data_IF_822135500031
#
_entry.id   IF_822135500031
#
_cell.length_a   1.000
_cell.length_b   1.000
_cell.length_c   1.000
_cell.angle_alpha   90.00
_cell.angle_beta   90.00
_cell.angle_gamma   90.00
#
_symmetry.space_group_name_H-M   'P 1'
#
loop_
_entity.id
_entity.type
_entity.pdbx_description
1 polymer ?
#
# COMPACT_ATOMS: atom_id res chain seq x y z
N UNK A 1 -47.25 -20.35 92.22
CA UNK A 1 -46.31 -22.01 92.28
C UNK A 1 -44.88 -21.24 91.36
N UNK A 2 -44.29 -21.75 92.27
CA UNK A 2 -42.52 -21.93 92.81
C UNK A 2 -41.92 -22.13 90.64
N UNK A 3 -41.46 -21.14 90.03
CA UNK A 3 -40.49 -21.99 89.09
C UNK A 3 -39.98 -23.38 89.46
N UNK A 4 -40.14 -23.83 88.81
CA UNK A 4 -38.96 -25.28 88.64
C UNK A 4 -37.87 -25.26 88.17
N UNK A 5 -37.10 -25.74 89.27
CA UNK A 5 -35.53 -25.55 88.80
C UNK A 5 -34.98 -25.73 87.36
N UNK A 6 -35.98 -27.06 86.66
CA UNK A 6 -35.98 -27.49 85.32
C UNK A 6 -36.25 -26.06 84.87
N UNK A 7 -37.27 -25.50 85.04
CA UNK A 7 -38.14 -24.50 84.02
C UNK A 7 -36.79 -22.97 83.90
N UNK A 8 -36.56 -23.03 84.82
CA UNK A 8 -35.45 -21.82 85.23
C UNK A 8 -34.06 -22.12 83.86
N UNK A 9 -33.40 -23.61 84.11
CA UNK A 9 -32.65 -23.89 83.21
C UNK A 9 -32.89 -23.58 82.18
N UNK A 10 -33.96 -24.07 81.37
CA UNK A 10 -34.69 -24.02 79.84
C UNK A 10 -34.81 -22.36 79.35
N UNK A 11 -34.92 -21.37 80.80
CA UNK A 11 -35.29 -20.08 80.60
C UNK A 11 -33.66 -19.59 80.19
N UNK A 12 -32.57 -19.88 80.53
CA UNK A 12 -31.80 -19.57 80.92
C UNK A 12 -30.69 -19.83 79.29
N UNK A 13 -30.84 -21.16 79.13
CA UNK A 13 -30.45 -21.83 78.18
C UNK A 13 -30.95 -20.99 76.70
N UNK A 14 -32.33 -20.75 76.68
CA UNK A 14 -32.91 -20.11 75.82
C UNK A 14 -32.34 -18.44 75.79
N UNK A 15 -32.16 -17.81 76.68
CA UNK A 15 -31.38 -16.53 76.86
C UNK A 15 -30.37 -16.60 76.31
N UNK A 16 -29.28 -17.96 76.64
CA UNK A 16 -28.04 -17.27 76.26
C UNK A 16 -27.87 -17.80 74.57
N UNK A 17 -28.59 -18.66 74.08
CA UNK A 17 -29.32 -19.21 72.92
C UNK A 17 -29.86 -17.37 72.08
N UNK A 18 -30.75 -17.03 72.92
CA UNK A 18 -31.01 -15.89 71.99
C UNK A 18 -30.09 -14.90 71.73
N UNK A 19 -28.99 -15.14 72.26
CA UNK A 19 -27.08 -13.70 72.79
C UNK A 19 -26.60 -14.11 71.83
N UNK A 20 -26.38 -15.63 71.65
CA UNK A 20 -25.88 -15.94 70.66
C UNK A 20 -26.26 -15.75 69.07
N UNK A 21 -27.34 -16.21 68.59
CA UNK A 21 -28.12 -15.52 67.77
C UNK A 21 -27.95 -14.51 67.29
N UNK A 22 -28.32 -12.99 68.35
CA UNK A 22 -28.26 -12.09 68.33
C UNK A 22 -27.30 -11.39 67.61
N UNK A 23 -26.18 -12.05 68.24
CA UNK A 23 -24.25 -11.99 67.92
C UNK A 23 -24.12 -12.11 66.58
N UNK A 24 -24.31 -13.17 66.50
CA UNK A 24 -23.47 -13.86 65.35
C UNK A 24 -23.94 -13.95 64.42
N UNK A 25 -25.72 -14.11 64.25
CA UNK A 25 -26.64 -13.64 62.97
C UNK A 25 -26.15 -12.83 62.09
N UNK A 26 -26.26 -11.39 62.83
CA UNK A 26 -25.99 -9.99 62.18
C UNK A 26 -25.09 -9.98 61.28
N UNK A 27 -23.80 -10.25 61.96
CA UNK A 27 -22.02 -10.10 61.41
C UNK A 27 -21.97 -10.90 60.31
N UNK A 28 -22.82 -12.81 60.63
CA UNK A 28 -22.59 -13.09 59.32
C UNK A 28 -23.19 -12.57 57.87
N UNK A 29 -24.63 -11.95 58.36
CA UNK A 29 -25.47 -11.73 57.56
C UNK A 29 -24.60 -10.39 56.64
N UNK A 30 -23.96 -9.35 57.50
CA UNK A 30 -22.89 -8.39 57.15
C UNK A 30 -21.81 -8.81 56.35
N UNK A 31 -21.48 -9.75 56.56
CA UNK A 31 -19.73 -10.32 55.79
C UNK A 31 -20.07 -11.09 54.73
N UNK A 32 -21.79 -11.93 54.69
CA UNK A 32 -22.46 -12.30 53.56
C UNK A 32 -22.55 -10.50 52.90
N UNK A 33 -23.00 -10.39 52.88
CA UNK A 33 -23.42 -8.58 52.50
C UNK A 33 -22.54 -7.63 52.18
N UNK A 34 -21.45 -7.83 52.54
CA UNK A 34 -19.83 -6.97 52.30
C UNK A 34 -19.45 -7.68 51.10
N UNK A 35 -19.61 -8.79 51.04
CA UNK A 35 -18.54 -9.43 49.85
C UNK A 35 -19.45 -9.73 48.55
N UNK A 36 -20.57 -9.22 48.25
CA UNK A 36 -21.93 -9.25 46.91
C UNK A 36 -21.37 -8.43 45.58
N UNK A 37 -20.02 -8.62 45.11
CA UNK A 37 -20.32 -8.93 43.99
C UNK A 37 -21.20 -10.11 43.60
N UNK A 38 -22.70 -10.01 43.34
CA UNK A 38 -22.97 -11.75 43.20
C UNK A 38 -22.13 -12.29 41.67
N UNK A 39 -22.77 -13.77 41.93
CA UNK A 39 -21.70 -14.33 40.37
C UNK A 39 -22.39 -13.59 39.44
N UNK A 40 -23.77 -13.21 39.69
CA UNK A 40 -24.08 -12.06 38.44
C UNK A 40 -23.33 -11.25 38.01
N UNK A 41 -23.09 -10.02 39.01
CA UNK A 41 -22.44 -9.09 38.66
C UNK A 41 -20.92 -9.50 38.30
N UNK A 42 -20.05 -10.74 38.70
CA UNK A 42 -18.89 -10.95 37.68
C UNK A 42 -19.13 -11.15 36.24
N UNK A 43 -20.20 -12.39 36.05
CA UNK A 43 -20.51 -12.46 34.67
C UNK A 43 -20.63 -11.41 33.90
N UNK A 44 -21.06 -10.39 34.02
CA UNK A 44 -21.43 -9.37 33.49
C UNK A 44 -20.39 -8.56 33.40
N UNK A 45 -19.41 -8.17 34.42
CA UNK A 45 -18.43 -7.61 34.64
C UNK A 45 -17.34 -8.41 33.14
N UNK A 46 -17.40 -9.96 33.24
CA UNK A 46 -16.35 -10.81 32.30
C UNK A 46 -16.78 -10.41 31.22
N UNK A 47 -18.39 -11.13 30.86
CA UNK A 47 -19.28 -10.75 29.48
C UNK A 47 -18.57 -8.96 28.50
N UNK A 48 -18.48 -8.11 29.57
CA UNK A 48 -17.91 -6.73 29.00
C UNK A 48 -16.88 -6.82 28.74
N UNK A 49 -16.27 -7.48 29.60
CA UNK A 49 -14.30 -7.68 29.31
C UNK A 49 -13.79 -8.29 28.10
N UNK A 50 -14.56 -9.54 28.08
CA UNK A 50 -14.55 -10.07 26.88
C UNK A 50 -14.80 -9.37 25.46
N UNK A 51 -16.02 -8.86 25.58
CA UNK A 51 -16.65 -7.64 24.95
C UNK A 51 -15.81 -6.43 24.26
N UNK A 52 -15.11 -6.15 25.02
CA UNK A 52 -14.16 -4.76 25.21
C UNK A 52 -12.74 -5.39 24.55
N UNK A 53 -12.38 -6.97 25.16
CA UNK A 53 -11.32 -6.98 24.14
C UNK A 53 -11.39 -7.70 22.67
N UNK A 54 -12.35 -8.17 22.61
CA UNK A 54 -12.57 -8.79 20.91
C UNK A 54 -13.07 -7.19 20.31
N UNK A 55 -13.66 -6.11 20.52
CA UNK A 55 -13.37 -4.97 19.97
C UNK A 55 -12.19 -4.53 19.96
N UNK A 56 -11.48 -4.39 20.90
CA UNK A 56 -10.18 -3.75 20.68
C UNK A 56 -9.10 -4.40 19.98
N UNK A 57 -9.07 -6.05 19.62
CA UNK A 57 -8.68 -7.07 18.73
C UNK A 57 -8.77 -6.85 17.15
N UNK A 58 -10.36 -6.89 17.35
CA UNK A 58 -10.89 -6.01 15.78
C UNK A 58 -10.57 -4.89 15.33
N UNK A 59 -10.11 -4.07 16.14
CA UNK A 59 -9.88 -2.19 15.90
C UNK A 59 -8.44 -2.91 15.61
N UNK A 60 -7.75 -3.80 16.34
CA UNK A 60 -5.78 -3.76 16.02
C UNK A 60 -6.28 -4.33 14.77
N UNK A 61 -6.77 -5.44 14.61
CA UNK A 61 -6.43 -6.24 13.08
C UNK A 61 -7.05 -5.84 11.97
N UNK A 62 -7.66 -4.55 11.96
CA UNK A 62 -8.26 -4.05 11.42
C UNK A 62 -7.32 -2.77 10.99
N UNK A 63 -7.01 -2.31 11.66
CA UNK A 63 -5.88 -1.33 11.58
C UNK A 63 -4.22 -1.82 11.13
N UNK A 64 -4.00 -3.16 11.30
CA UNK A 64 -2.66 -3.85 10.77
C UNK A 64 -3.22 -3.56 9.24
N UNK A 65 -4.05 -4.52 9.14
CA UNK A 65 -4.69 -4.37 7.95
C UNK A 65 -4.24 -3.09 7.09
N UNK A 66 -4.84 -1.83 7.43
CA UNK A 66 -5.00 -0.72 6.55
C UNK A 66 -3.33 -0.81 6.43
N UNK A 67 -2.44 -0.49 7.55
CA UNK A 67 -1.26 -0.09 7.19
C UNK A 67 -0.43 -1.21 6.51
N UNK A 68 -0.36 -2.11 6.48
CA UNK A 68 -0.41 -3.09 5.71
C UNK A 68 -0.72 -3.04 4.32
N UNK A 69 -1.37 -2.79 3.54
CA UNK A 69 -2.32 -2.12 2.88
C UNK A 69 -1.71 -0.96 1.84
N UNK A 70 -1.48 0.12 2.79
CA UNK A 70 -1.04 1.39 2.64
C UNK A 70 0.63 0.70 2.60
N UNK A 71 1.00 0.19 2.71
CA UNK A 71 2.52 0.04 2.34
C UNK A 71 2.66 -1.07 1.47
N UNK A 72 1.89 -1.59 1.19
CA UNK A 72 1.83 -2.64 -0.22
C UNK A 72 1.54 -1.72 -1.29
N UNK A 73 0.65 -0.60 -1.65
CA UNK A 73 0.31 0.37 -2.03
C UNK A 73 1.31 0.82 -3.19
N UNK A 74 2.70 1.29 -1.84
CA UNK A 74 3.50 2.53 -1.82
C UNK A 74 4.73 1.75 -2.92
N UNK A 75 5.07 0.20 -2.43
CA UNK A 75 5.93 -0.69 -2.78
C UNK A 75 5.57 -1.21 -4.10
N UNK A 76 3.97 -1.16 -4.71
CA UNK A 76 3.79 -1.88 -6.06
C UNK A 76 4.13 -0.37 -6.77
N UNK A 77 3.45 0.74 -6.45
CA UNK A 77 3.88 1.73 -7.33
C UNK A 77 5.57 2.04 -7.64
N UNK A 78 6.06 2.18 -6.66
CA UNK A 78 7.63 2.05 -6.72
C UNK A 78 8.10 1.02 -7.77
N UNK A 79 7.79 0.02 -7.56
CA UNK A 79 7.86 -1.28 -8.33
C UNK A 79 7.24 -0.92 -9.74
N UNK A 80 6.15 -0.40 -10.39
CA UNK A 80 5.63 -0.29 -10.93
C UNK A 80 6.67 0.98 -12.30
N UNK A 81 6.95 2.51 -10.79
CA UNK A 81 7.83 3.14 -11.75
C UNK A 81 9.44 3.17 -11.95
N UNK A 82 9.74 2.11 -11.18
CA UNK A 82 11.08 1.47 -10.95
C UNK A 82 11.41 0.40 -12.49
N UNK A 83 10.47 -0.45 -12.88
CA UNK A 83 10.27 -1.07 -14.16
C UNK A 83 10.33 0.17 -15.52
N UNK A 84 9.34 0.58 -15.17
CA UNK A 84 9.11 2.22 -16.47
C UNK A 84 10.78 2.50 -16.48
N UNK A 85 10.93 3.41 -15.47
CA UNK A 85 12.44 3.64 -15.37
C UNK A 85 14.20 2.91 -16.54
N UNK A 86 14.01 1.74 -16.30
CA UNK A 86 14.87 0.64 -16.40
C UNK A 86 14.58 0.14 -17.94
N UNK A 87 13.02 -0.10 -18.12
CA UNK A 87 12.59 -0.98 -19.51
C UNK A 87 12.25 -0.35 -20.29
N UNK A 88 11.69 1.13 -20.12
CA UNK A 88 11.18 1.84 -20.58
C UNK A 88 11.91 3.27 -21.16
N UNK A 89 12.23 3.53 -20.57
CA UNK A 89 12.99 5.15 -20.40
C UNK A 89 14.73 4.97 -20.83
N UNK A 90 15.22 3.98 -20.72
CA UNK A 90 16.48 4.18 -20.92
C UNK A 90 16.84 2.96 -22.21
N UNK A 91 16.01 2.94 -23.39
CA UNK A 91 15.95 2.26 -24.68
C UNK A 91 16.59 3.14 -25.69
N UNK A 92 17.43 2.22 -26.17
CA UNK A 92 18.45 2.75 -27.54
C UNK A 92 17.28 2.19 -28.81
N UNK A 93 16.33 2.85 -29.57
CA UNK A 93 16.27 2.15 -30.93
C UNK A 93 17.00 1.76 -31.88
N UNK A 94 18.10 1.81 -31.55
CA UNK A 94 19.11 1.07 -32.47
C UNK A 94 19.29 -0.26 -32.09
N UNK A 95 19.15 -0.92 -30.65
CA UNK A 95 19.48 -2.03 -30.00
C UNK A 95 18.19 -2.90 -30.58
N UNK A 96 17.01 -2.47 -31.07
CA UNK A 96 15.90 -3.38 -31.42
C UNK A 96 16.01 -4.48 -32.69
N UNK A 97 16.15 -5.40 -33.11
CA UNK A 97 16.70 -6.62 -33.71
C UNK A 97 15.68 -6.05 -35.29
N UNK A 98 15.77 -6.58 -36.31
CA UNK A 98 15.56 -6.38 -37.41
C UNK A 98 14.48 -7.40 -37.85
N UNK A 99 13.32 -7.00 -37.10
CA UNK A 99 12.28 -8.17 -37.48
C UNK A 99 11.01 -7.63 -37.26
N UNK A 100 11.49 -6.84 -38.76
CA UNK A 100 10.10 -5.96 -39.43
C UNK A 100 9.13 -5.55 -38.62
N UNK A 101 10.00 -4.85 -37.42
CA UNK A 101 9.09 -4.04 -36.43
C UNK A 101 8.31 -4.65 -35.34
N UNK A 102 8.42 -5.84 -35.08
CA UNK A 102 7.13 -7.04 -34.12
C UNK A 102 8.35 -6.10 -33.06
N UNK A 103 9.31 -6.13 -32.40
CA UNK A 103 10.02 -5.66 -31.09
C UNK A 103 9.73 -4.42 -31.22
N UNK A 104 9.96 -3.76 -32.29
CA UNK A 104 9.26 -1.89 -32.12
C UNK A 104 7.57 -1.60 -31.10
N UNK A 105 6.85 -2.95 -32.23
CA UNK A 105 5.34 -3.04 -31.86
C UNK A 105 5.01 -2.92 -30.52
N UNK A 106 5.92 -4.24 -29.80
CA UNK A 106 5.67 -4.98 -28.55
C UNK A 106 6.29 -3.94 -27.51
N UNK A 107 7.51 -3.59 -27.59
CA UNK A 107 7.76 -1.92 -26.93
C UNK A 107 6.54 -0.95 -26.84
N UNK A 108 6.26 -0.56 -27.90
CA UNK A 108 5.02 0.24 -27.49
C UNK A 108 3.92 0.07 -26.87
N UNK A 109 3.37 -1.46 -27.15
CA UNK A 109 2.21 -2.20 -26.94
C UNK A 109 2.84 -2.03 -24.86
N UNK A 110 3.81 -2.31 -24.44
CA UNK A 110 4.56 -2.76 -22.98
C UNK A 110 4.68 -1.34 -22.53
N UNK A 111 4.84 -0.13 -23.30
CA UNK A 111 5.01 0.92 -22.80
C UNK A 111 3.55 1.73 -22.12
N UNK A 112 2.58 1.73 -23.36
CA UNK A 112 1.50 2.07 -22.94
C UNK A 112 0.48 1.25 -21.78
N UNK A 113 0.86 -0.30 -21.47
CA UNK A 113 0.75 -1.14 -20.29
C UNK A 113 1.09 -0.76 -19.08
N UNK A 114 2.65 -0.41 -19.24
CA UNK A 114 3.42 0.28 -17.93
C UNK A 114 2.58 1.76 -17.51
N UNK A 115 2.49 2.65 -18.71
CA UNK A 115 1.74 3.71 -18.26
C UNK A 115 0.65 3.70 -17.47
N UNK A 116 -0.48 2.82 -18.22
CA UNK A 116 -1.91 2.69 -17.39
C UNK A 116 -1.61 1.81 -15.71
N UNK A 117 -0.48 0.64 -15.69
CA UNK A 117 -0.46 0.05 -14.25
C UNK A 117 0.22 1.34 -13.57
N UNK A 118 1.12 2.05 -13.67
CA UNK A 118 1.34 3.14 -12.58
C UNK A 118 0.57 4.54 -12.72
N UNK A 119 -0.95 4.79 -13.52
CA UNK A 119 -1.76 5.39 -13.38
C UNK A 119 -2.77 4.76 -11.96
N UNK A 120 -3.01 3.32 -12.23
CA UNK A 120 -3.59 2.51 -11.57
C UNK A 120 -2.77 2.51 -10.29
N UNK A 121 -1.89 2.12 -10.36
CA UNK A 121 -0.99 2.50 -8.80
C UNK A 121 -1.45 3.56 -8.15
N UNK A 122 -0.88 4.69 -8.92
CA UNK A 122 -0.97 6.30 -8.39
C UNK A 122 -2.90 6.32 -8.08
N UNK A 123 -3.39 6.24 -8.10
CA UNK A 123 -4.81 6.66 -8.16
C UNK A 123 -4.86 5.52 -6.48
N UNK A 124 -4.45 4.32 -6.74
CA UNK A 124 -4.66 3.70 -5.20
C UNK A 124 -4.10 4.51 -3.94
N UNK A 125 -2.67 4.97 -4.21
CA UNK A 125 -1.84 5.52 -3.42
C UNK A 125 -3.03 6.93 -2.80
N UNK A 126 -3.78 8.03 -3.99
CA UNK A 126 -4.70 8.84 -3.59
C UNK A 126 -5.74 8.25 -2.61
N UNK A 127 -5.80 7.01 -2.32
CA UNK A 127 -7.11 6.62 -1.33
C UNK A 127 -6.33 6.34 -0.20
N UNK A 128 -4.94 5.94 -0.37
CA UNK A 128 -4.46 5.97 1.32
C UNK A 128 -3.43 6.83 1.76
N UNK A 129 -3.22 8.07 1.29
CA UNK A 129 -2.79 9.70 1.54
C UNK A 129 -3.44 10.26 1.30
N UNK A 130 -3.42 11.15 2.76
CA UNK A 130 -4.27 12.25 2.23
C UNK A 130 -3.48 13.32 1.14
N UNK A 131 -4.13 14.31 1.02
CA UNK A 131 -3.94 15.32 -0.32
C UNK A 131 -2.56 16.41 -0.07
N UNK A 132 -2.33 16.82 1.23
CA UNK A 132 -0.93 17.35 2.00
C UNK A 132 0.30 16.06 1.62
N UNK A 133 0.19 14.91 1.41
CA UNK A 133 0.93 14.04 1.81
C UNK A 133 2.74 14.47 0.77
N UNK A 134 3.30 14.87 1.09
CA UNK A 134 4.80 14.38 0.70
C UNK A 134 4.94 13.26 -0.61
N UNK A 135 4.82 12.55 -0.30
CA UNK A 135 4.66 11.06 -0.55
C UNK A 135 4.07 11.16 -2.12
N UNK A 136 2.15 11.59 -2.06
CA UNK A 136 1.73 11.20 -2.88
C UNK A 136 2.34 12.96 -3.86
N UNK A 137 2.31 13.90 -3.36
CA UNK A 137 3.03 14.70 -3.96
C UNK A 137 3.96 14.47 -5.44
N UNK A 138 5.40 13.91 -5.05
CA UNK A 138 5.88 13.13 -5.53
C UNK A 138 5.83 11.81 -6.47
N UNK A 139 4.59 11.30 -6.12
CA UNK A 139 4.26 10.35 -6.95
C UNK A 139 3.53 10.58 -8.43
N UNK A 140 2.35 12.02 -7.80
CA UNK A 140 1.60 12.66 -8.97
C UNK A 140 2.59 13.30 -9.75
N UNK A 141 3.78 14.12 -9.48
CA UNK A 141 4.97 14.69 -10.31
C UNK A 141 5.41 13.44 -11.43
N UNK A 142 5.85 12.01 -10.55
CA UNK A 142 6.35 10.98 -11.50
C UNK A 142 5.12 10.90 -12.78
N UNK A 143 3.88 10.65 -12.06
CA UNK A 143 2.41 10.36 -12.62
C UNK A 143 2.31 10.95 -13.73
N UNK A 144 2.80 12.63 -13.38
CA UNK A 144 2.41 13.54 -14.84
C UNK A 144 3.76 13.48 -15.98
N UNK A 145 4.89 13.73 -15.65
CA UNK A 145 6.07 12.99 -16.30
C UNK A 145 5.27 11.78 -17.27
N UNK A 146 4.97 10.77 -16.50
CA UNK A 146 4.72 9.60 -17.24
C UNK A 146 3.41 9.54 -18.58
N UNK A 147 2.57 10.74 -18.12
CA UNK A 147 1.89 11.06 -19.22
C UNK A 147 1.80 11.99 -20.17
N UNK A 148 3.20 12.90 -19.88
CA UNK A 148 3.84 13.83 -20.96
C UNK A 148 4.65 12.99 -22.03
N UNK A 149 5.37 11.93 -21.39
CA UNK A 149 6.62 10.83 -22.21
C UNK A 149 5.32 10.07 -22.83
N UNK A 150 4.69 9.68 -22.74
CA UNK A 150 3.31 8.86 -23.32
C UNK A 150 2.69 9.70 -24.49
N UNK A 151 2.46 11.32 -24.21
CA UNK A 151 2.35 11.64 -25.20
C UNK A 151 3.22 11.71 -26.52
N UNK A 152 4.66 12.37 -26.06
CA UNK A 152 5.50 12.28 -26.87
C UNK A 152 5.88 10.85 -27.57
N UNK A 153 5.44 9.38 -27.28
CA UNK A 153 5.26 8.34 -27.74
C UNK A 153 4.28 8.57 -28.55
N UNK A 154 3.18 8.62 -28.38
CA UNK A 154 1.82 8.48 -29.54
C UNK A 154 2.33 9.30 -29.93
N UNK A 155 2.92 10.10 -30.21
CA UNK A 155 2.47 11.45 -31.60
C UNK A 155 4.04 10.79 -32.75
N UNK A 156 4.91 10.82 -32.08
CA UNK A 156 5.97 10.50 -32.55
C UNK A 156 6.81 9.27 -32.83
N UNK A 157 6.60 8.08 -32.26
CA UNK A 157 7.01 6.94 -32.17
C UNK A 157 6.29 6.31 -33.88
N UNK A 158 5.61 6.75 -34.49
CA UNK A 158 5.01 6.12 -35.42
C UNK A 158 6.25 6.32 -36.93
N UNK A 159 6.89 7.44 -36.73
CA UNK A 159 7.98 7.69 -37.47
C UNK A 159 9.15 6.90 -37.35
N UNK A 160 9.45 7.21 -35.94
CA UNK A 160 10.28 5.93 -35.56
C UNK A 160 10.32 4.05 -36.29
N UNK A 161 9.21 4.02 -36.13
CA UNK A 161 8.89 2.64 -36.99
C UNK A 161 8.75 2.57 -37.96
N UNK A 162 8.36 3.21 -38.80
CA UNK A 162 8.76 3.67 -39.66
C UNK A 162 9.77 3.44 -40.59
N UNK A 163 11.02 4.70 -40.38
CA UNK A 163 11.99 4.97 -40.92
C UNK A 163 12.98 3.82 -40.25
N UNK A 164 13.10 2.95 -39.22
CA UNK A 164 13.65 1.87 -39.12
C UNK A 164 13.27 0.47 -39.93
N UNK A 165 11.61 -0.26 -40.38
CA UNK A 165 11.48 -1.13 -41.07
C UNK A 165 11.98 -0.59 -42.49
N UNK A 166 12.18 0.89 -42.92
CA UNK A 166 12.73 1.30 -44.08
C UNK A 166 14.14 1.19 -44.22
N UNK A 167 15.04 1.40 -42.94
CA UNK A 167 16.05 1.41 -43.40
C UNK A 167 16.67 -0.26 -42.99
N UNK A 168 16.00 -1.30 -42.54
CA UNK A 168 15.87 -2.44 -42.69
C UNK A 168 15.60 -2.98 -44.07
N UNK A 169 15.05 -3.15 -44.45
CA UNK A 169 14.68 -2.94 -46.09
C UNK A 169 15.85 -2.79 -47.16
N UNK A 170 16.35 -1.32 -47.03
CA UNK A 170 17.14 -0.89 -48.05
C UNK A 170 18.66 -1.76 -47.42
N UNK A 171 18.68 -2.37 -46.70
CA UNK A 171 19.82 -2.96 -45.93
C UNK A 171 19.74 -4.41 -46.32
N UNK A 172 18.68 -5.11 -46.45
CA UNK A 172 18.20 -6.42 -47.30
C UNK A 172 18.64 -6.27 -48.43
N UNK A 173 18.68 -4.95 -49.33
CA UNK A 173 18.85 -5.38 -51.07
C UNK A 173 19.78 -4.34 -50.89
N UNK A 174 20.78 -3.89 -50.40
CA UNK A 174 22.12 -3.11 -50.33
C UNK A 174 22.41 -3.82 -52.01
N UNK A 175 22.62 -5.76 -51.84
CA UNK A 175 23.51 -6.28 -52.98
C UNK A 175 22.67 -6.34 -54.50
N UNK A 176 21.41 -5.37 -54.59
CA UNK A 176 20.58 -5.43 -55.50
C UNK A 176 20.62 -3.73 -56.24
N UNK A 177 20.12 -3.04 -55.32
CA UNK A 177 19.99 -1.37 -55.14
C UNK A 177 20.88 -0.54 -54.68
N UNK A 178 22.23 -1.28 -54.66
CA UNK A 178 23.09 -0.33 -54.31
C UNK A 178 22.79 0.46 -53.18
N UNK A 179 24.04 0.93 -52.81
CA UNK A 179 24.52 1.31 -50.97
C UNK A 179 23.54 2.44 -50.86
N UNK A 180 23.17 3.61 -51.72
CA UNK A 180 22.63 5.07 -52.03
C UNK A 180 21.22 4.76 -51.57
N UNK A 181 20.58 3.55 -51.50
CA UNK A 181 18.91 3.67 -50.69
C UNK A 181 19.40 3.38 -49.61
N UNK A 182 20.38 2.97 -49.03
CA UNK A 182 20.69 2.18 -47.78
C UNK A 182 20.88 3.39 -46.84
N UNK A 183 21.88 4.52 -47.53
CA UNK A 183 22.12 5.76 -46.95
C UNK A 183 21.20 6.94 -46.66
N UNK A 184 19.89 6.76 -47.50
CA UNK A 184 19.20 7.38 -47.44
C UNK A 184 18.07 6.97 -46.52
N UNK A 185 18.06 5.93 -46.53
CA UNK A 185 16.98 5.34 -45.02
C UNK A 185 17.82 5.68 -43.47
N UNK A 186 18.95 5.57 -43.54
CA UNK A 186 19.28 5.91 -42.47
C UNK A 186 19.96 7.08 -41.94
N UNK A 187 19.85 8.10 -42.94
CA UNK A 187 19.59 9.47 -42.94
C UNK A 187 18.08 9.71 -42.69
N UNK A 188 17.19 9.40 -42.94
CA UNK A 188 15.64 9.03 -42.43
C UNK A 188 15.50 9.24 -41.11
N UNK A 189 16.18 7.87 -41.15
CA UNK A 189 16.15 7.33 -39.26
C UNK A 189 16.83 7.79 -38.34
N UNK A 190 17.92 8.75 -38.58
CA UNK A 190 18.66 9.39 -37.82
C UNK A 190 17.90 10.83 -37.57
N UNK A 191 17.18 11.28 -38.45
CA UNK A 191 15.63 12.48 -38.61
C UNK A 191 15.03 11.99 -37.05
N UNK A 192 14.92 11.23 -37.43
CA UNK A 192 13.27 11.02 -36.67
C UNK A 192 13.56 10.28 -35.39
N UNK A 193 15.12 9.60 -35.25
CA UNK A 193 15.38 9.58 -34.00
C UNK A 193 15.53 10.94 -33.02
N UNK A 194 16.26 11.89 -34.13
CA UNK A 194 17.06 12.94 -33.36
C UNK A 194 15.73 13.79 -32.95
N UNK A 195 14.58 14.10 -33.70
CA UNK A 195 13.52 14.23 -33.23
C UNK A 195 12.38 14.02 -32.02
N UNK A 196 12.56 12.78 -31.90
CA UNK A 196 11.46 11.94 -31.04
C UNK A 196 12.67 12.09 -29.59
N UNK A 197 13.93 11.83 -29.90
CA UNK A 197 14.72 11.94 -28.77
C UNK A 197 15.05 13.57 -28.17
N UNK A 198 14.95 14.44 -29.29
CA UNK A 198 15.33 15.82 -28.72
C UNK A 198 13.84 16.25 -27.81
N UNK A 199 12.64 15.76 -28.10
CA UNK A 199 11.62 16.04 -26.57
C UNK A 199 11.25 14.78 -25.78
N UNK A 200 12.15 13.56 -25.98
CA UNK A 200 11.86 12.27 -24.92
C UNK A 200 12.75 12.82 -23.77
N UNK A 201 14.28 13.62 -24.69
CA UNK A 201 15.36 13.55 -23.24
C UNK A 201 15.00 14.68 -22.04
N UNK A 202 14.36 15.75 -22.17
CA UNK A 202 13.94 16.61 -20.76
C UNK A 202 13.35 15.58 -19.98
N UNK A 203 12.15 15.15 -20.79
CA UNK A 203 11.39 14.10 -20.12
C UNK A 203 11.80 13.00 -19.43
N UNK A 204 12.83 12.30 -20.04
CA UNK A 204 13.53 10.99 -19.37
C UNK A 204 14.77 11.22 -17.88
N UNK A 205 14.94 12.62 -18.28
CA UNK A 205 16.05 13.49 -17.09
C UNK A 205 15.32 14.26 -15.89
N UNK A 206 14.14 14.59 -16.23
CA UNK A 206 12.96 14.83 -14.91
C UNK A 206 12.78 13.53 -14.40
N UNK A 207 12.56 12.51 -15.59
CA UNK A 207 12.14 11.61 -14.36
C UNK A 207 12.51 10.97 -13.41
N UNK A 208 13.84 10.98 -13.68
CA UNK A 208 15.60 10.09 -13.27
C UNK A 208 15.57 11.05 -12.16
N UNK A 209 15.06 12.62 -11.62
CA UNK A 209 15.17 13.18 -10.55
C UNK A 209 14.03 12.89 -9.91
N UNK A 210 13.20 13.24 -10.24
CA UNK A 210 11.54 12.84 -9.82
C UNK A 210 11.69 11.19 -8.78
N UNK A 211 12.15 10.38 -9.49
CA UNK A 211 12.51 9.03 -9.17
C UNK A 211 13.61 8.63 -7.95
N UNK A 212 14.57 9.71 -7.85
CA UNK A 212 15.18 9.20 -6.84
C UNK A 212 14.94 10.17 -5.77
N UNK A 213 13.96 11.69 -6.34
CA UNK A 213 13.17 12.01 -4.72
C UNK A 213 11.98 11.17 -4.52
N UNK A 214 11.68 10.19 -5.12
CA UNK A 214 10.37 9.55 -4.65
C UNK A 214 10.82 8.59 -3.95
N UNK A 215 12.01 8.03 -4.45
CA UNK A 215 12.73 6.69 -3.39
C UNK A 215 13.12 7.72 -2.34
N UNK A 216 13.81 8.53 -2.01
CA UNK A 216 14.38 9.05 -0.89
C UNK A 216 13.07 9.20 -0.06
N UNK A 217 12.06 9.75 -0.36
CA UNK A 217 11.02 10.13 0.06
C UNK A 217 10.34 8.73 0.59
N UNK A 218 10.27 7.99 0.12
CA UNK A 218 9.70 6.83 0.61
C UNK A 218 10.66 5.62 1.39
N UNK A 219 12.21 5.85 1.50
CA UNK A 219 12.50 5.33 2.60
C UNK A 219 12.46 6.03 3.81
N UNK A 220 12.95 7.29 3.51
CA UNK A 220 12.24 7.91 4.87
C UNK A 220 10.98 7.50 6.00
N UNK A 221 10.06 7.26 4.59
CA UNK A 221 8.39 7.07 5.71
C UNK A 221 8.38 5.18 6.31
N UNK A 222 8.92 4.88 5.35
CA UNK A 222 9.06 3.17 5.94
C UNK A 222 10.12 2.97 7.10
N UNK A 223 11.21 3.81 7.40
CA UNK A 223 11.82 4.17 8.28
C UNK A 223 11.36 4.46 9.52
N UNK A 224 10.16 5.48 9.16
CA UNK A 224 9.09 6.14 10.55
C UNK A 224 8.25 5.45 10.88
N UNK A 225 8.18 4.63 9.69
CA UNK A 225 7.00 3.64 9.99
C UNK A 225 7.50 2.44 10.81
N UNK A 226 8.54 1.88 10.85
CA UNK A 226 9.23 1.16 11.54
C UNK A 226 9.27 1.13 13.28
N UNK A 227 9.29 2.58 13.28
CA UNK A 227 10.35 3.38 15.12
C UNK A 227 8.68 3.07 15.42
N UNK A 228 7.48 3.62 15.28
CA UNK A 228 6.34 3.77 15.24
C UNK A 228 5.26 2.56 15.72
N UNK A 229 6.03 1.30 15.32
CA UNK A 229 5.28 0.21 15.06
C UNK A 229 5.53 -0.79 16.52
#
# INVERSE_FOLDING_TARGET
>A
MPLNEITILYTVIAFLFGLLIKSFLPNYMKKKAENLATKEDIKNITEKIESVRSKVEINTDAHKSYVSERKSALLKFYDEISSFHYELMAVNFGDFPMDGGQSLYDYQTNYYKAVAEILKSYQRLVIYFPNDSVLLEKANAITNNVIDSRTILKSHFGSIKMTSIKEHQAYKNVSTDGIEPYDLAVNEANVANKKYWGLMKPLANSYRELYQHYLSNLNVYLKESEIDA
#
